data_IF_966769689550
#
_entry.id   IF_966769689550
#
_cell.length_a   1.000
_cell.length_b   1.000
_cell.length_c   1.000
_cell.angle_alpha   90.00
_cell.angle_beta   90.00
_cell.angle_gamma   90.00
#
_symmetry.space_group_name_H-M   'P 1'
#
loop_
_entity.id
_entity.type
_entity.pdbx_description
1 polymer ?
#
# COMPACT_ATOMS: atom_id res chain seq x y z
N UNK A 1 -8.88 -18.56 15.32
CA UNK A 1 -9.07 -17.26 15.36
C UNK A 1 -8.39 -16.69 13.87
N UNK A 2 -8.83 -15.83 13.10
CA UNK A 2 -8.75 -15.55 11.86
C UNK A 2 -8.23 -14.13 11.82
N UNK A 3 -6.84 -13.79 11.32
CA UNK A 3 -6.06 -12.91 10.51
C UNK A 3 -6.47 -12.12 9.38
N UNK A 4 -6.41 -10.85 9.13
CA UNK A 4 -6.40 -10.38 8.16
C UNK A 4 -5.41 -8.76 7.65
N UNK A 5 -4.79 -9.19 7.35
CA UNK A 5 -3.77 -7.83 6.84
C UNK A 5 -3.53 -7.71 4.99
N UNK A 6 -3.29 -6.49 5.18
CA UNK A 6 -3.05 -6.11 3.83
C UNK A 6 -1.54 -5.18 3.45
N UNK A 7 -1.36 -4.96 2.40
CA UNK A 7 -0.65 -3.77 1.56
C UNK A 7 -1.39 -3.42 -0.03
N UNK A 8 -1.46 -2.14 0.51
CA UNK A 8 -2.07 -0.87 -1.12
C UNK A 8 -1.33 -1.75 -2.29
N UNK A 9 -1.96 -2.08 -3.05
CA UNK A 9 -1.06 -2.40 -4.25
C UNK A 9 -1.40 -0.67 -5.37
N UNK A 10 -0.17 -0.44 -5.93
CA UNK A 10 -0.36 0.07 -6.78
C UNK A 10 -1.24 0.26 -7.93
N UNK A 11 -1.71 2.02 -8.26
CA UNK A 11 -2.71 1.24 -9.65
C UNK A 11 -2.38 2.37 -11.15
N UNK A 12 -0.93 1.87 -11.81
CA UNK A 12 -0.35 2.39 -12.73
C UNK A 12 -1.56 2.85 -14.34
N UNK A 13 -2.52 2.20 -14.08
CA UNK A 13 -3.63 2.04 -15.20
C UNK A 13 -4.29 3.38 -14.83
N UNK A 14 -4.14 4.13 -15.58
CA UNK A 14 -5.19 5.77 -15.31
C UNK A 14 -6.88 5.65 -15.98
N UNK A 15 -6.82 4.78 -16.56
CA UNK A 15 -8.24 4.43 -17.74
C UNK A 15 -8.62 3.66 -16.83
N UNK A 16 -8.92 3.42 -15.24
CA UNK A 16 -9.12 2.63 -14.51
C UNK A 16 -9.81 3.15 -13.30
N UNK A 17 -9.68 4.79 -13.62
CA UNK A 17 -10.18 5.82 -12.75
C UNK A 17 -11.44 6.52 -13.35
N UNK A 18 -12.46 6.22 -13.62
CA UNK A 18 -13.55 6.59 -14.47
C UNK A 18 -14.73 6.31 -14.02
N UNK A 19 -15.63 6.73 -13.98
CA UNK A 19 -17.51 6.54 -13.06
C UNK A 19 -17.93 5.19 -13.92
N UNK A 20 -17.31 4.74 -14.57
CA UNK A 20 -17.50 3.17 -14.99
C UNK A 20 -17.04 2.19 -13.93
N UNK A 21 -15.69 2.57 -13.31
CA UNK A 21 -15.35 1.36 -12.29
C UNK A 21 -15.38 2.15 -11.60
N UNK A 22 -15.74 2.92 -10.25
CA UNK A 22 -15.83 4.16 -9.21
C UNK A 22 -17.03 4.86 -9.45
N UNK A 23 -17.92 4.49 -8.33
CA UNK A 23 -19.31 5.01 -8.50
C UNK A 23 -19.59 5.59 -7.52
N UNK A 24 -20.73 6.32 -7.02
CA UNK A 24 -21.29 6.17 -5.57
C UNK A 24 -22.05 5.60 -5.24
N UNK A 25 -23.02 4.54 -6.47
CA UNK A 25 -24.14 3.69 -6.13
C UNK A 25 -23.73 2.60 -6.59
N UNK A 26 -24.57 1.29 -5.70
CA UNK A 26 -23.59 -0.43 -6.07
C UNK A 26 -22.52 -0.69 -5.37
N UNK A 27 -21.92 0.54 -4.88
CA UNK A 27 -20.50 0.25 -4.39
C UNK A 27 -20.41 0.17 -2.92
N UNK A 28 -18.91 -0.17 -2.30
CA UNK A 28 -19.00 -0.40 -1.23
C UNK A 28 -17.94 0.12 -0.35
N UNK A 29 -17.13 0.99 0.10
CA UNK A 29 -15.74 1.59 0.69
C UNK A 29 -15.08 0.61 1.32
N UNK A 30 -14.01 0.28 0.86
CA UNK A 30 -13.14 -0.73 1.41
C UNK A 30 -13.15 -1.21 2.94
N UNK A 31 -13.49 -0.06 3.77
CA UNK A 31 -13.35 0.07 5.54
C UNK A 31 -14.44 -0.63 5.78
N UNK A 32 -15.64 -0.14 5.21
CA UNK A 32 -16.77 -1.53 5.58
C UNK A 32 -16.58 -2.64 5.43
N UNK A 33 -16.50 -3.00 4.00
CA UNK A 33 -16.59 -4.37 3.25
C UNK A 33 -15.54 -5.16 4.52
N UNK A 34 -13.87 -5.08 4.57
CA UNK A 34 -13.16 -5.86 5.21
C UNK A 34 -13.73 -5.58 6.95
N UNK A 35 -14.27 -4.45 7.27
CA UNK A 35 -15.56 -5.09 9.10
C UNK A 35 -16.00 -5.82 8.94
N UNK A 36 -17.21 -5.68 8.08
CA UNK A 36 -17.92 -7.22 7.34
C UNK A 36 -17.21 -8.52 7.51
N UNK A 37 -16.13 -8.27 6.69
CA UNK A 37 -16.18 -9.31 6.54
C UNK A 37 -15.03 -10.64 7.44
N UNK A 38 -14.53 -9.40 8.39
CA UNK A 38 -13.85 -9.53 9.30
C UNK A 38 -14.88 -10.10 10.61
N UNK A 39 -16.07 -9.58 10.74
CA UNK A 39 -17.31 -10.01 11.79
C UNK A 39 -18.30 -11.47 11.09
N UNK A 40 -18.65 -11.31 10.14
CA UNK A 40 -19.36 -12.59 9.38
C UNK A 40 -18.95 -13.91 9.24
N UNK A 41 -17.10 -13.57 8.69
CA UNK A 41 -16.57 -15.27 8.30
C UNK A 41 -15.67 -16.02 9.12
N UNK A 42 -16.03 -16.72 9.05
CA UNK A 42 -15.13 -18.12 9.51
C UNK A 42 -14.08 -18.85 9.45
N UNK A 43 -13.55 -18.42 7.84
CA UNK A 43 -12.57 -19.28 6.92
C UNK A 43 -11.88 -18.07 5.90
N UNK A 44 -10.79 -18.29 5.56
CA UNK A 44 -10.39 -16.71 4.62
C UNK A 44 -11.14 -16.96 3.16
N UNK A 45 -11.21 -18.16 2.41
CA UNK A 45 -12.31 -18.09 1.51
C UNK A 45 -13.28 -17.44 1.38
N UNK A 46 -14.69 -18.21 2.50
CA UNK A 46 -15.47 -16.86 2.87
C UNK A 46 -15.26 -15.39 3.09
N UNK A 47 -14.05 -15.40 3.69
CA UNK A 47 -13.70 -13.71 3.57
C UNK A 47 -13.74 -12.99 2.31
N UNK A 48 -12.34 -13.58 1.57
CA UNK A 48 -11.81 -13.02 0.66
C UNK A 48 -13.67 -13.39 -0.95
N UNK A 49 -14.52 -14.12 -0.19
CA UNK A 49 -15.84 -14.52 -1.39
C UNK A 49 -16.47 -13.01 -0.79
N UNK A 50 -16.41 -12.55 0.41
CA UNK A 50 -17.46 -11.79 1.34
C UNK A 50 -17.38 -10.55 0.76
N UNK A 51 -15.74 -9.96 1.17
CA UNK A 51 -14.69 -8.71 0.66
C UNK A 51 -15.24 -7.84 -0.83
N UNK A 52 -15.32 -9.39 -1.28
CA UNK A 52 -15.31 -8.97 -3.43
C UNK A 52 -16.57 -8.41 -3.85
N UNK A 53 -17.72 -8.40 -2.60
CA UNK A 53 -18.73 -7.98 -3.29
C UNK A 53 -19.05 -6.44 -2.90
N UNK A 54 -19.32 -5.95 -3.74
CA UNK A 54 -19.41 -4.51 -3.92
C UNK A 54 -18.13 -4.03 -4.11
N UNK A 55 -17.41 -4.10 -4.76
CA UNK A 55 -15.85 -3.79 -4.91
C UNK A 55 -16.25 -1.93 -5.30
N UNK A 56 -15.97 -1.47 -4.87
CA UNK A 56 -15.34 0.39 -4.87
C UNK A 56 -14.57 0.58 -5.68
N UNK A 57 -13.50 -0.27 -6.41
CA UNK A 57 -12.24 0.37 -6.57
C UNK A 57 -11.77 1.28 -6.03
N UNK A 58 -11.87 1.57 -4.35
CA UNK A 58 -10.94 2.32 -3.93
C UNK A 58 -10.22 1.50 -2.66
N UNK A 59 -9.35 2.28 -2.31
CA UNK A 59 -8.02 1.83 -1.29
C UNK A 59 -7.65 -0.15 -2.05
N UNK A 60 -7.53 0.64 -2.75
CA UNK A 60 -7.11 -1.41 -4.07
C UNK A 60 -5.96 -1.79 -2.92
N UNK A 61 -5.93 -3.02 -2.28
CA UNK A 61 -4.96 -3.63 -1.62
C UNK A 61 -4.90 -5.19 -2.16
N UNK A 62 -3.82 -5.76 -2.00
CA UNK A 62 -3.55 -7.39 -1.56
C UNK A 62 -3.75 -7.51 -0.24
N UNK A 63 -5.15 -7.89 0.08
CA UNK A 63 -5.21 -8.85 1.60
C UNK A 63 -4.68 -10.21 1.69
N UNK A 64 -4.50 -10.78 2.33
CA UNK A 64 -3.59 -11.63 3.30
C UNK A 64 -4.72 -12.49 4.22
N UNK A 65 -5.18 -13.01 3.84
CA UNK A 65 -6.00 -13.85 5.10
C UNK A 65 -5.41 -15.29 5.90
N UNK A 66 -5.56 -15.24 6.95
CA UNK A 66 -4.58 -16.73 7.10
C UNK A 66 -5.49 -17.12 8.38
N UNK A 67 -5.75 -18.53 8.25
CA UNK A 67 -6.67 -19.10 9.43
C UNK A 67 -5.62 -20.14 10.35
N UNK A 68 -5.45 -19.36 11.37
CA UNK A 68 -4.71 -19.55 12.73
C UNK A 68 -5.23 -21.07 13.65
N UNK A 69 -6.48 -21.49 13.28
CA UNK A 69 -7.14 -22.43 13.87
C UNK A 69 -6.62 -24.26 13.13
N UNK A 70 -5.67 -23.94 11.81
CA UNK A 70 -5.07 -24.57 11.29
C UNK A 70 -3.67 -24.96 11.40
N UNK A 71 -3.33 -24.46 12.38
CA UNK A 71 -2.06 -23.79 12.72
C UNK A 71 -1.64 -24.77 13.89
N UNK A 72 -0.76 -25.48 14.25
CA UNK A 72 -0.85 -26.43 15.68
C UNK A 72 1.06 -26.30 15.52
N UNK A 73 1.71 -25.88 16.65
CA UNK A 73 3.03 -25.84 16.77
C UNK A 73 3.43 -27.27 16.84
N UNK A 74 4.81 -27.21 16.26
CA UNK A 74 5.39 -28.73 15.98
C UNK A 74 4.67 -29.44 14.54
N UNK A 75 3.88 -28.90 14.50
CA UNK A 75 3.09 -29.85 13.07
C UNK A 75 3.16 -29.50 12.00
N UNK A 76 3.08 -30.41 10.39
CA UNK A 76 3.27 -29.79 9.57
C UNK A 76 2.17 -28.94 9.30
N UNK A 77 1.71 -27.59 8.72
CA UNK A 77 0.84 -27.37 7.84
C UNK A 77 0.08 -27.44 6.75
N UNK A 78 -1.73 -27.08 6.65
CA UNK A 78 -2.08 -28.02 5.41
C UNK A 78 -1.49 -27.88 4.00
N UNK A 79 -2.25 -28.39 3.14
CA UNK A 79 -2.02 -28.05 1.78
C UNK A 79 -2.89 -26.90 1.21
N UNK A 80 -3.60 -26.95 1.79
CA UNK A 80 -4.49 -25.58 1.30
C UNK A 80 -5.58 -25.21 2.92
N UNK A 81 -6.25 -24.00 2.43
CA UNK A 81 -7.18 -23.19 2.80
C UNK A 81 -6.85 -22.78 4.57
N UNK A 82 -5.53 -22.39 4.51
CA UNK A 82 -4.77 -21.78 5.57
C UNK A 82 -4.37 -20.36 5.14
N UNK A 83 -3.52 -20.13 4.14
CA UNK A 83 -3.88 -18.84 3.47
C UNK A 83 -4.15 -18.43 2.08
N UNK A 84 -5.36 -17.61 2.36
CA UNK A 84 -5.80 -16.93 0.93
C UNK A 84 -5.28 -15.56 0.56
N UNK A 85 -5.22 -14.75 -0.30
CA UNK A 85 -4.91 -13.43 -0.73
C UNK A 85 -6.08 -12.82 -1.34
N UNK A 86 -6.06 -11.67 -1.49
CA UNK A 86 -7.15 -11.16 -2.64
C UNK A 86 -6.73 -9.70 -3.16
N UNK A 87 -6.56 -9.46 -4.29
CA UNK A 87 -6.09 -8.30 -4.85
C UNK A 87 -6.90 -7.71 -5.64
N UNK A 88 -7.42 -6.14 -5.57
CA UNK A 88 -8.31 -5.28 -6.14
C UNK A 88 -7.73 -4.19 -6.85
N UNK A 89 -8.31 -4.26 -8.01
CA UNK A 89 -8.43 -2.75 -8.49
C UNK A 89 -9.68 -1.99 -9.07
N UNK A 90 -9.99 -0.95 -9.72
CA UNK A 90 -11.31 -0.52 -9.51
C UNK A 90 -11.64 -1.66 -10.90
N UNK A 91 -12.99 -2.24 -11.04
CA UNK A 91 -13.86 -2.52 -11.40
C UNK A 91 -13.05 -4.43 -11.24
N UNK A 92 -12.55 -4.86 -10.55
CA UNK A 92 -11.78 -6.69 -11.05
C UNK A 92 -11.03 -6.86 -9.50
N UNK A 93 -11.66 -7.79 -8.94
CA UNK A 93 -11.26 -8.26 -7.77
C UNK A 93 -10.73 -10.48 -8.50
N UNK A 94 -9.50 -10.47 -8.02
CA UNK A 94 -9.02 -11.51 -7.69
C UNK A 94 -8.64 -11.87 -6.32
N UNK A 95 -8.80 -14.14 -6.19
CA UNK A 95 -8.37 -14.56 -5.15
C UNK A 95 -7.64 -15.63 -5.39
N UNK A 96 -6.57 -16.05 -4.43
CA UNK A 96 -6.05 -17.22 -4.44
C UNK A 96 -6.12 -17.75 -3.09
N UNK A 97 -5.84 -19.10 -2.92
CA UNK A 97 -5.36 -19.99 -1.77
C UNK A 97 -3.52 -20.11 -2.26
N UNK A 98 -3.08 -19.80 -1.53
CA UNK A 98 -1.29 -19.47 -1.72
C UNK A 98 -1.09 -20.21 -0.52
N UNK A 99 -1.86 -21.36 -0.05
CA UNK A 99 -1.32 -22.48 1.46
C UNK A 99 0.09 -23.09 1.06
N UNK A 100 -0.10 -23.22 -0.45
CA UNK A 100 1.32 -24.13 -1.05
C UNK A 100 2.57 -22.88 -0.98
N UNK A 101 2.38 -21.59 -0.91
CA UNK A 101 3.87 -21.34 -1.02
C UNK A 101 4.33 -21.02 0.16
N UNK A 102 3.25 -20.93 1.59
CA UNK A 102 3.78 -21.16 2.94
C UNK A 102 4.02 -22.23 3.25
N UNK A 103 3.72 -23.59 2.97
CA UNK A 103 4.15 -24.84 3.05
C UNK A 103 5.32 -24.86 2.38
N UNK A 104 5.86 -24.10 1.53
CA UNK A 104 7.34 -24.34 0.04
C UNK A 104 8.42 -23.89 0.83
N UNK A 105 8.01 -22.40 1.74
CA UNK A 105 9.07 -21.38 1.98
C UNK A 105 8.69 -20.55 3.10
N UNK A 106 7.84 -21.18 3.89
CA UNK A 106 8.03 -20.78 5.23
C UNK A 106 7.34 -19.48 5.57
N UNK A 107 7.18 -18.73 4.76
CA UNK A 107 6.84 -17.36 4.68
C UNK A 107 5.69 -16.46 3.53
N UNK A 108 5.11 -15.70 3.39
CA UNK A 108 4.11 -15.23 2.65
C UNK A 108 4.86 -13.43 2.52
N UNK A 109 4.99 -12.83 0.98
CA UNK A 109 5.42 -11.65 1.14
C UNK A 109 4.39 -11.19 0.45
N UNK A 110 4.14 -9.40 0.87
CA UNK A 110 3.46 -8.76 0.31
C UNK A 110 3.59 -7.06 0.28
N UNK A 111 3.93 -6.54 -0.64
CA UNK A 111 5.09 -5.54 -0.96
C UNK A 111 4.74 -3.88 -1.98
N UNK A 112 3.41 -3.81 -2.04
CA UNK A 112 2.38 -3.00 -2.52
C UNK A 112 2.70 -3.75 -4.09
N UNK A 113 3.09 -4.64 -5.00
CA UNK A 113 3.29 -5.25 -6.22
C UNK A 113 2.18 -6.01 -5.81
N UNK A 114 1.23 -6.27 -6.93
CA UNK A 114 0.47 -7.66 -7.61
C UNK A 114 0.87 -8.74 -7.57
N UNK A 115 0.43 -10.04 -6.53
CA UNK A 115 0.94 -11.17 -6.98
C UNK A 115 0.28 -11.94 -8.11
N UNK A 116 -1.24 -11.44 -8.02
CA UNK A 116 -1.99 -12.31 -9.11
C UNK A 116 -1.38 -11.36 -11.00
N UNK A 117 -1.29 -12.08 -11.45
CA UNK A 117 -0.80 -11.63 -12.83
C UNK A 117 -1.88 -11.07 -13.65
N UNK A 118 -3.19 -11.25 -13.35
CA UNK A 118 -4.45 -10.46 -14.21
C UNK A 118 -4.66 -9.18 -13.53
N UNK A 119 -3.83 -9.43 -12.52
CA UNK A 119 -4.39 -8.19 -11.85
C UNK A 119 -2.71 -7.38 -12.54
N UNK A 120 -1.62 -7.44 -11.86
CA UNK A 120 -0.72 -7.44 -12.20
C UNK A 120 -0.70 -6.27 -13.90
N UNK A 121 -1.52 -7.37 -14.93
CA UNK A 121 -2.00 -6.76 -16.06
C UNK A 121 -2.89 -5.51 -15.79
N UNK A 122 -3.75 -5.24 -15.42
CA UNK A 122 -4.96 -4.87 -15.27
C UNK A 122 -4.50 -3.69 -14.53
N UNK A 123 -3.79 -3.63 -13.58
CA UNK A 123 -3.39 -1.98 -12.89
C UNK A 123 -1.96 -1.78 -13.49
N UNK A 124 -1.58 -2.13 -15.10
CA UNK A 124 -0.40 -1.34 -15.61
C UNK A 124 0.81 -1.42 -14.84
N UNK A 125 1.25 -2.74 -13.89
CA UNK A 125 2.38 -3.26 -13.45
C UNK A 125 3.06 -3.95 -14.39
N UNK A 126 3.02 -4.40 -15.18
CA UNK A 126 3.43 -5.35 -16.38
C UNK A 126 4.52 -3.80 -17.10
N UNK A 127 6.07 -4.16 -16.98
CA UNK A 127 7.22 -3.71 -17.68
C UNK A 127 7.04 -2.54 -16.41
N UNK A 128 6.60 -2.27 -15.21
CA UNK A 128 7.62 -1.29 -14.28
C UNK A 128 8.16 -2.14 -13.40
N UNK A 129 9.31 -1.00 -12.78
CA UNK A 129 10.24 -1.63 -12.06
C UNK A 129 10.01 -1.18 -11.00
N UNK A 130 11.07 -1.18 -10.22
CA UNK A 130 11.09 -0.99 -8.84
C UNK A 130 11.18 0.81 -8.55
N UNK A 131 11.72 1.43 -9.76
CA UNK A 131 12.09 2.98 -9.79
C UNK A 131 10.55 3.37 -10.17
N UNK A 132 9.81 2.74 -11.23
CA UNK A 132 8.58 3.56 -10.63
C UNK A 132 7.25 3.63 -10.39
N UNK A 133 7.64 2.06 -9.17
CA UNK A 133 6.92 1.59 -7.86
C UNK A 133 6.97 2.84 -6.95
N UNK A 134 8.38 3.06 -6.75
CA UNK A 134 8.71 4.33 -5.92
C UNK A 134 8.71 5.52 -6.62
N UNK A 135 8.69 6.29 -7.53
CA UNK A 135 8.20 7.13 -8.13
C UNK A 135 6.57 7.21 -7.63
N UNK A 136 6.12 6.27 -7.73
CA UNK A 136 4.05 6.53 -7.64
C UNK A 136 4.04 6.26 -6.33
N UNK A 137 4.62 5.74 -5.35
CA UNK A 137 4.37 6.03 -4.05
C UNK A 137 5.10 6.75 -3.45
N UNK A 138 5.49 7.70 -3.76
CA UNK A 138 5.69 8.86 -3.60
C UNK A 138 5.70 10.73 -4.25
N UNK A 139 4.33 9.68 -4.78
CA UNK A 139 3.27 11.07 -5.83
C UNK A 139 2.69 11.68 -4.80
N UNK A 140 2.88 13.01 -5.15
CA UNK A 140 1.83 13.85 -4.72
C UNK A 140 2.54 15.28 -4.98
N UNK A 141 1.45 15.84 -6.36
CA UNK A 141 1.36 16.68 -7.27
C UNK A 141 0.04 17.61 -7.17
N UNK A 142 -0.17 17.69 -5.39
CA UNK A 142 -1.57 18.20 -5.30
C UNK A 142 -2.29 19.44 -6.00
N UNK A 143 -1.11 20.72 -6.30
CA UNK A 143 -2.06 21.27 -7.32
C UNK A 143 -2.38 21.18 -8.65
N UNK A 144 -1.69 20.18 -9.26
CA UNK A 144 -2.08 20.04 -10.58
C UNK A 144 -2.68 19.17 -11.06
N UNK A 145 -3.05 17.92 -9.56
CA UNK A 145 -3.54 16.87 -10.01
C UNK A 145 -5.42 17.27 -10.07
N UNK A 146 -5.76 16.39 -10.92
CA UNK A 146 -7.53 17.06 -10.95
C UNK A 146 -8.09 16.23 -10.23
N UNK A 147 -7.51 14.81 -9.27
CA UNK A 147 -8.22 14.20 -8.08
C UNK A 147 -7.78 14.62 -6.63
N UNK A 148 -6.78 15.28 -7.04
CA UNK A 148 -6.65 15.77 -5.33
C UNK A 148 -7.68 17.43 -5.38
N UNK A 149 -8.69 17.66 -6.03
CA UNK A 149 -9.27 19.20 -6.34
C UNK A 149 -10.75 18.80 -4.83
N UNK A 150 -10.81 19.52 -4.19
CA UNK A 150 -11.98 19.64 -3.47
C UNK A 150 -12.61 20.95 -3.23
N UNK A 151 -13.77 21.09 -2.76
CA UNK A 151 -14.40 22.47 -3.01
C UNK A 151 -13.66 23.07 -1.62
N UNK A 152 -12.70 23.84 -1.44
CA UNK A 152 -11.66 23.64 -0.75
C UNK A 152 -10.82 25.29 -0.76
N UNK A 153 -10.88 26.14 0.34
CA UNK A 153 -10.18 27.56 -0.08
C UNK A 153 -9.08 28.02 0.95
N UNK A 154 -8.08 28.74 0.67
CA UNK A 154 -8.18 29.13 -0.47
C UNK A 154 -7.13 28.34 -2.14
N UNK A 155 -6.88 27.57 -1.69
CA UNK A 155 -6.71 26.81 -2.51
C UNK A 155 -7.63 25.66 -2.81
N UNK A 156 -8.22 25.62 -4.37
CA UNK A 156 -9.26 24.04 -4.75
C UNK A 156 -8.84 22.58 -4.64
N UNK A 157 -7.77 22.49 -4.34
CA UNK A 157 -6.98 21.03 -3.73
C UNK A 157 -6.36 20.91 -2.04
N UNK A 158 -6.87 19.82 -2.34
CA UNK A 158 -5.77 18.83 -1.14
C UNK A 158 -4.93 18.37 -0.62
N UNK A 159 -3.21 18.76 -0.45
CA UNK A 159 -2.33 18.17 -0.54
C UNK A 159 -2.80 16.93 0.16
N UNK A 160 -3.61 16.15 1.05
CA UNK A 160 -4.08 14.75 1.28
C UNK A 160 -4.29 14.20 0.15
N UNK A 161 -4.86 14.46 -1.09
CA UNK A 161 -5.39 13.95 -2.38
C UNK A 161 -4.17 12.94 -3.25
N UNK A 162 -2.29 13.08 -2.23
CA UNK A 162 -1.61 12.82 -3.49
C UNK A 162 -1.57 11.23 -2.78
N UNK A 163 -0.77 9.85 -3.70
CA UNK A 163 -0.56 8.63 -2.64
C UNK A 163 0.32 8.75 -1.25
N UNK A 164 1.38 10.03 -1.79
CA UNK A 164 2.25 10.06 -0.47
C UNK A 164 1.81 11.52 0.10
N UNK A 165 0.48 11.77 0.92
CA UNK A 165 -0.11 12.66 1.60
C UNK A 165 0.72 13.90 2.28
N UNK A 166 0.22 15.11 2.20
CA UNK A 166 1.39 16.10 2.44
C UNK A 166 0.23 17.22 3.11
N UNK A 167 -0.32 16.89 4.37
CA UNK A 167 -1.27 17.37 4.95
C UNK A 167 -0.76 18.53 5.79
N UNK A 168 0.70 19.06 5.73
CA UNK A 168 1.66 19.91 6.12
C UNK A 168 1.40 21.24 5.35
N UNK A 169 0.83 20.80 4.11
CA UNK A 169 1.27 21.85 3.28
C UNK A 169 -0.07 22.94 3.03
N UNK A 170 -1.22 21.94 3.53
CA UNK A 170 -2.40 22.72 3.58
C UNK A 170 -2.68 24.28 4.13
N UNK A 171 -3.34 24.46 4.16
CA UNK A 171 -3.64 26.43 4.53
C UNK A 171 -4.23 25.82 6.14
N UNK A 172 -3.66 26.44 7.20
CA UNK A 172 -4.34 26.62 8.47
C UNK A 172 -5.36 27.54 8.80
N UNK A 173 -6.78 26.83 9.23
CA UNK A 173 -7.70 27.58 9.14
C UNK A 173 -8.63 27.56 8.01
N UNK A 174 -8.29 26.89 6.87
CA UNK A 174 -8.65 26.48 5.59
C UNK A 174 -9.93 26.20 5.68
N UNK A 175 -10.97 26.04 4.53
CA UNK A 175 -12.13 25.56 4.40
C UNK A 175 -12.07 24.16 3.69
N UNK A 176 -12.97 23.35 4.43
CA UNK A 176 -12.64 21.73 3.18
C UNK A 176 -13.62 20.80 3.58
N UNK A 177 -14.13 19.78 2.28
CA UNK A 177 -15.16 19.12 2.27
C UNK A 177 -15.19 18.58 3.45
N UNK A 178 -14.52 17.72 4.11
CA UNK A 178 -14.15 17.08 5.62
C UNK A 178 -13.00 17.60 6.15
N UNK A 179 -12.83 17.20 7.50
CA UNK A 179 -11.65 18.40 8.47
C UNK A 179 -10.42 17.19 8.00
N UNK A 180 -10.48 15.87 7.69
CA UNK A 180 -9.23 15.35 7.45
C UNK A 180 -8.67 15.73 6.39
N UNK A 181 -9.56 16.20 5.59
CA UNK A 181 -8.84 17.07 4.20
C UNK A 181 -7.88 18.29 4.44
N UNK A 182 -7.60 18.93 5.34
CA UNK A 182 -7.80 20.11 5.91
C UNK A 182 -5.57 19.99 6.34
N UNK A 183 -5.26 20.73 6.78
CA UNK A 183 -4.44 21.45 7.62
C UNK A 183 -3.92 20.33 8.66
N UNK A 184 -2.99 19.75 8.28
CA UNK A 184 -2.82 18.41 9.49
C UNK A 184 -1.27 18.12 10.05
N UNK A 185 -0.76 17.75 10.93
CA UNK A 185 0.16 17.08 11.22
C UNK A 185 0.47 15.80 10.43
N UNK A 186 -0.10 15.65 9.48
CA UNK A 186 -0.06 14.08 8.99
C UNK A 186 1.05 14.20 7.50
N UNK A 187 1.22 13.16 7.16
CA UNK A 187 1.86 13.15 6.11
C UNK A 187 2.55 11.39 5.15
N UNK A 188 2.49 10.87 4.17
CA UNK A 188 2.89 9.93 4.05
C UNK A 188 4.50 9.91 4.39
N UNK A 189 5.07 9.63 5.74
CA UNK A 189 6.11 9.10 6.39
C UNK A 189 7.14 8.11 5.49
N UNK A 190 6.55 7.36 4.74
CA UNK A 190 7.90 6.68 4.43
C UNK A 190 7.55 5.52 3.16
N UNK A 191 8.37 5.13 2.67
CA UNK A 191 8.23 3.94 1.36
C UNK A 191 8.68 3.09 1.63
N UNK A 192 8.33 1.60 1.41
CA UNK A 192 9.15 0.58 1.52
C UNK A 192 8.74 -0.41 0.34
N UNK A 193 9.66 -0.55 -0.64
CA UNK A 193 9.49 -1.77 -1.88
C UNK A 193 10.41 -2.81 -2.24
N UNK A 194 9.76 -3.96 -2.73
CA UNK A 194 10.73 -4.52 -3.11
C UNK A 194 10.25 -4.62 -4.46
N UNK A 195 11.19 -5.96 -5.53
CA UNK A 195 11.03 -6.94 -6.39
C UNK A 195 11.16 -8.20 -5.98
N UNK A 196 11.22 -9.24 -7.40
CA UNK A 196 11.42 -10.16 -7.34
C UNK A 196 13.19 -10.63 -6.62
N UNK A 197 13.81 -9.93 -7.29
CA UNK A 197 15.48 -10.08 -6.81
C UNK A 197 15.67 -9.99 -5.83
N UNK A 198 15.38 -8.20 -5.28
CA UNK A 198 15.50 -7.78 -3.89
C UNK A 198 14.68 -8.90 -2.91
N UNK A 199 13.58 -9.79 -3.12
CA UNK A 199 13.12 -10.50 -2.30
C UNK A 199 13.65 -11.50 -2.05
N UNK A 200 14.34 -12.30 -3.03
CA UNK A 200 15.11 -13.67 -3.16
C UNK A 200 16.61 -13.42 -2.22
N UNK A 201 16.96 -12.13 -1.84
CA UNK A 201 17.99 -11.76 -0.87
C UNK A 201 17.69 -11.24 0.48
N UNK A 202 15.88 -11.17 0.53
CA UNK A 202 15.35 -10.36 2.03
C UNK A 202 15.92 -9.35 1.72
N UNK A 203 16.19 -8.26 0.62
CA UNK A 203 16.48 -7.05 0.78
C UNK A 203 14.98 -6.00 -0.23
N UNK A 204 14.81 -5.06 0.67
CA UNK A 204 13.72 -4.09 0.25
C UNK A 204 14.78 -2.51 0.00
N UNK A 205 13.75 -1.80 -1.00
CA UNK A 205 14.29 -0.26 -1.01
C UNK A 205 13.17 0.41 -0.14
N UNK A 206 13.56 1.24 0.51
CA UNK A 206 13.39 2.14 1.96
C UNK A 206 13.59 3.41 1.19
N UNK A 207 12.74 4.56 1.85
CA UNK A 207 13.14 6.09 1.65
C UNK A 207 11.95 6.90 2.86
N UNK A 208 12.74 7.20 3.72
CA UNK A 208 12.18 7.76 5.38
C UNK A 208 11.93 9.06 5.09
N UNK A 209 10.77 9.62 5.24
CA UNK A 209 10.37 11.64 5.01
C UNK A 209 8.84 11.34 4.73
N UNK A 210 8.31 12.70 4.84
CA UNK A 210 7.45 13.49 3.84
C UNK A 210 7.64 13.12 2.35
N UNK A 211 7.00 13.11 1.41
CA UNK A 211 7.58 13.52 -0.33
C UNK A 211 7.90 14.97 -0.48
N UNK A 212 8.75 15.00 -1.17
CA UNK A 212 9.25 16.09 -1.77
C UNK A 212 9.52 15.27 -3.27
N UNK A 213 9.46 16.74 -4.48
CA UNK A 213 9.18 16.73 -5.98
C UNK A 213 8.12 16.42 -6.16
N UNK A 214 6.88 16.77 -6.48
CA UNK A 214 7.36 18.27 -6.99
C UNK A 214 7.42 19.04 -5.82
N UNK A 215 7.23 18.57 -4.55
CA UNK A 215 6.93 19.32 -3.45
C UNK A 215 7.89 20.09 -2.43
N UNK A 216 7.66 20.85 -1.54
CA UNK A 216 9.04 20.94 -1.05
C UNK A 216 9.74 20.22 -0.18
N UNK A 217 10.88 20.15 0.35
CA UNK A 217 11.63 19.25 1.23
C UNK A 217 10.83 19.67 2.82
N UNK A 218 10.87 18.55 3.79
CA UNK A 218 9.71 19.34 4.98
C UNK A 218 11.01 19.66 6.17
N UNK A 219 10.62 20.25 6.97
CA UNK A 219 11.37 20.73 7.49
C UNK A 219 11.11 21.73 8.90
N UNK A 220 11.39 20.93 10.03
CA UNK A 220 10.55 21.37 11.17
C UNK A 220 10.97 22.96 11.48
N UNK A 221 11.56 23.66 11.14
CA UNK A 221 11.90 24.86 11.49
C UNK A 221 11.12 25.83 10.30
N UNK A 222 11.04 25.72 9.24
CA UNK A 222 9.58 26.42 8.29
C UNK A 222 8.21 26.00 8.29
N UNK A 223 7.52 24.69 8.74
CA UNK A 223 6.82 23.75 8.97
C UNK A 223 5.53 24.84 9.73
N UNK A 224 4.51 24.72 9.35
CA UNK A 224 3.42 25.18 10.51
C UNK A 224 2.71 24.64 11.65
N UNK A 225 3.16 23.14 10.96
CA UNK A 225 3.22 21.86 12.14
C UNK A 225 3.78 22.35 13.92
N UNK A 226 3.12 22.01 14.98
CA UNK A 226 3.25 22.50 16.19
C UNK A 226 3.42 21.33 16.70
N UNK A 227 5.04 20.84 16.84
CA UNK A 227 4.56 19.52 17.68
C UNK A 227 6.30 19.37 18.29
N UNK A 228 6.46 18.34 19.53
CA UNK A 228 7.53 17.72 19.84
C UNK A 228 7.98 16.60 19.06
N UNK A 229 9.53 16.69 19.01
CA UNK A 229 10.31 16.39 17.69
C UNK A 229 11.32 15.73 18.17
N UNK A 230 11.87 15.57 19.16
CA UNK A 230 13.29 15.17 20.25
C UNK A 230 13.16 13.85 18.89
N UNK A 231 15.11 13.99 18.73
CA UNK A 231 15.95 12.97 18.11
C UNK A 231 14.81 13.11 16.38
N UNK A 232 14.44 13.51 15.75
CA UNK A 232 13.86 13.70 14.69
C UNK A 232 15.26 14.43 13.53
N UNK A 233 15.42 14.66 12.85
CA UNK A 233 16.39 15.30 11.56
C UNK A 233 15.41 16.66 11.55
N UNK A 234 16.13 17.88 11.48
CA UNK A 234 15.42 19.27 11.33
C UNK A 234 14.58 18.95 9.76
N UNK A 235 15.43 18.77 9.15
CA UNK A 235 15.26 18.82 7.73
C UNK A 235 15.57 17.09 7.14
N UNK A 236 13.99 17.04 6.38
CA UNK A 236 13.91 15.14 6.13
C UNK A 236 14.08 15.25 3.95
N UNK A 237 15.59 15.92 3.99
CA UNK A 237 15.98 15.51 2.33
C UNK A 237 16.41 13.93 1.91
N UNK A 238 16.15 12.82 3.00
CA UNK A 238 16.35 11.81 2.49
C UNK A 238 16.04 11.27 0.81
N UNK A 239 17.28 10.62 0.66
CA UNK A 239 16.72 9.66 -0.53
C UNK A 239 16.53 8.35 -0.07
N UNK A 240 16.21 7.41 -0.84
CA UNK A 240 16.17 5.96 -0.94
C UNK A 240 17.42 5.82 -0.74
N UNK A 241 16.99 3.97 -0.04
CA UNK A 241 18.15 3.15 0.03
C UNK A 241 17.88 2.07 -0.16
N UNK A 242 18.85 1.34 -0.82
CA UNK A 242 18.36 -0.30 -1.15
C UNK A 242 18.99 -0.81 -0.25
N UNK A 243 18.42 -1.77 0.85
CA UNK A 243 18.81 -2.41 1.77
C UNK A 243 19.34 -3.52 1.92
N UNK A 244 21.00 -3.29 2.54
CA UNK A 244 21.40 -4.37 2.91
C UNK A 244 21.53 -5.81 3.64
N UNK A 245 21.99 -6.67 4.02
CA UNK A 245 22.46 -7.70 5.25
C UNK A 245 23.64 -7.58 5.37
N UNK A 246 24.13 -7.10 6.67
CA UNK A 246 25.33 -6.66 7.13
C UNK A 246 26.06 -8.74 7.36
N UNK A 247 24.87 -9.41 7.54
CA UNK A 247 25.34 -10.61 7.40
C UNK A 247 24.69 -11.41 5.90
N UNK A 248 25.64 -12.29 5.51
CA UNK A 248 25.30 -13.85 4.24
C UNK A 248 24.31 -14.05 4.82
N UNK A 249 23.25 -14.32 3.91
CA UNK A 249 21.87 -14.86 3.94
C UNK A 249 21.42 -15.63 3.20
N UNK A 250 21.30 -17.27 2.66
CA UNK A 250 21.04 -18.04 2.06
C UNK A 250 19.80 -18.10 2.12
N UNK A 251 19.01 -17.78 1.53
CA UNK A 251 17.74 -17.37 1.10
C UNK A 251 16.85 -18.65 -0.47
N UNK A 252 16.37 -19.02 -0.25
CA UNK A 252 15.61 -19.72 -1.85
C UNK A 252 16.66 -20.42 -2.60
N UNK A 253 18.08 -21.08 -1.96
CA UNK A 253 19.38 -21.37 -2.88
C UNK A 253 20.07 -20.61 -3.91
N UNK A 254 19.90 -19.15 -3.56
CA UNK A 254 20.39 -17.84 -3.92
C UNK A 254 22.02 -17.25 -2.67
N UNK A 255 23.18 -17.23 -2.79
CA UNK A 255 23.91 -16.79 -1.90
C UNK A 255 23.93 -14.76 -2.09
N UNK A 256 23.77 -13.84 -1.10
CA UNK A 256 23.75 -12.76 -1.23
C UNK A 256 25.20 -12.42 -1.91
N UNK A 257 26.15 -12.95 -2.39
CA UNK A 257 27.56 -12.50 -3.28
C UNK A 257 27.37 -13.75 -4.43
N UNK A 258 26.57 -13.91 -5.12
CA UNK A 258 26.10 -14.03 -6.40
C UNK A 258 26.20 -12.96 -7.68
N UNK A 259 27.47 -11.75 -7.37
CA UNK A 259 27.70 -10.66 -8.39
C UNK A 259 27.76 -11.39 -9.77
N UNK A 260 27.12 -11.27 -10.33
CA UNK A 260 27.10 -11.41 -12.03
C UNK A 260 27.26 -10.03 -12.73
#
# INVERSE_FOLDING_TARGET
>A
MQGSIETTIAIFNKELYTDKYIKPEGQVHCWIRSTISNYLTKTPKEWVELFSRYNSGTYNNQWTVVDYKKFKPGKEIPDNDMLWILEQTPGSIRSEDVTWFLKKYSYWPSYNVPFIKDIAIISGFNGKDIDALTKLMRYNDYTHDEYAKCKCSPLPYTAEGGISARGDLNTPNGTYEVESMGFRDHAGLDYKGTNYEMFSKLRFRAWGGPTYDPLPVFDWATTKVVANHFGQPQVWNFTYVDLEWETNVSVLGFDSNSDY
#
